data_IF_543769099623
#
_entry.id   IF_543769099623
#
_cell.length_a   1.000
_cell.length_b   1.000
_cell.length_c   1.000
_cell.angle_alpha   90.00
_cell.angle_beta   90.00
_cell.angle_gamma   90.00
#
_symmetry.space_group_name_H-M   'P 1'
#
loop_
_entity.id
_entity.type
_entity.pdbx_description
1 polymer ?
#
# COMPACT_ATOMS: atom_id res chain seq x y z
N UNK A 1 0.16 36.37 -25.87
CA UNK A 1 0.09 35.26 -25.20
C UNK A 1 1.16 35.98 -24.41
N UNK A 2 1.08 35.75 -22.67
CA UNK A 2 1.99 35.85 -21.42
C UNK A 2 3.48 35.11 -22.24
N UNK A 3 4.54 36.27 -21.80
CA UNK A 3 5.75 35.49 -21.39
C UNK A 3 5.72 34.95 -20.68
N UNK A 4 6.35 33.95 -19.95
CA UNK A 4 6.86 32.74 -18.39
C UNK A 4 8.72 33.09 -19.31
N UNK A 5 8.78 33.42 -18.02
CA UNK A 5 10.46 32.77 -17.88
C UNK A 5 10.95 31.71 -16.53
N UNK A 6 11.41 30.73 -17.44
CA UNK A 6 11.85 29.80 -16.10
C UNK A 6 12.86 29.07 -16.26
N UNK A 7 13.46 28.64 -14.91
CA UNK A 7 14.97 28.46 -15.22
C UNK A 7 14.60 26.70 -14.49
N UNK A 8 14.92 25.73 -15.48
CA UNK A 8 14.84 24.37 -14.94
C UNK A 8 16.10 23.50 -15.42
N UNK A 9 15.85 22.58 -14.86
CA UNK A 9 17.24 21.83 -15.08
C UNK A 9 17.39 20.74 -16.38
N UNK A 10 18.88 20.52 -16.80
CA UNK A 10 19.29 19.70 -18.23
C UNK A 10 18.49 19.06 -18.61
N UNK A 11 17.89 17.91 -17.38
CA UNK A 11 17.09 16.45 -17.45
C UNK A 11 16.21 17.39 -18.00
N UNK A 12 15.34 18.42 -18.17
CA UNK A 12 14.23 19.16 -18.34
C UNK A 12 14.41 19.49 -19.57
N UNK A 13 15.72 20.01 -20.04
CA UNK A 13 15.50 20.59 -21.05
C UNK A 13 15.73 19.34 -22.65
N UNK A 14 16.41 18.36 -22.04
CA UNK A 14 16.92 17.04 -22.68
C UNK A 14 15.64 16.51 -23.55
N UNK A 15 14.32 16.78 -22.43
CA UNK A 15 13.43 15.87 -22.57
C UNK A 15 12.51 16.89 -23.62
N UNK A 16 12.39 17.72 -23.18
CA UNK A 16 11.53 18.50 -24.43
C UNK A 16 11.83 18.77 -25.74
N UNK A 17 13.73 19.14 -25.69
CA UNK A 17 13.87 18.85 -27.20
C UNK A 17 13.88 17.67 -27.90
N UNK A 18 13.64 16.42 -27.01
CA UNK A 18 13.74 14.91 -27.22
C UNK A 18 11.64 15.08 -27.72
N UNK A 19 11.01 16.06 -27.30
CA UNK A 19 9.76 15.69 -27.72
C UNK A 19 9.09 17.11 -28.70
N UNK A 20 10.34 17.72 -29.42
CA UNK A 20 10.52 18.83 -30.20
C UNK A 20 11.12 17.96 -31.58
N UNK A 21 12.64 17.39 -31.08
CA UNK A 21 12.21 16.47 -32.71
C UNK A 21 11.67 14.97 -32.83
N UNK A 22 10.66 14.33 -31.72
CA UNK A 22 10.01 13.29 -32.23
C UNK A 22 8.87 13.94 -32.93
N UNK A 23 8.51 14.98 -32.84
CA UNK A 23 6.86 15.90 -33.26
C UNK A 23 7.74 16.31 -34.78
N UNK A 24 8.75 16.60 -35.17
CA UNK A 24 9.53 16.93 -36.37
C UNK A 24 9.50 15.85 -37.37
N UNK A 25 10.00 14.41 -36.23
CA UNK A 25 10.35 12.88 -37.28
C UNK A 25 8.23 12.59 -37.46
N UNK A 26 7.73 13.12 -36.85
CA UNK A 26 6.30 12.94 -37.02
C UNK A 26 5.72 13.88 -38.08
N UNK A 27 6.54 14.49 -38.89
CA UNK A 27 6.28 15.33 -40.14
C UNK A 27 5.49 16.90 -39.99
N UNK A 28 5.60 16.86 -38.31
CA UNK A 28 5.22 18.64 -38.23
C UNK A 28 6.09 19.91 -38.85
N UNK A 29 5.83 20.86 -39.83
CA UNK A 29 6.42 21.96 -39.98
C UNK A 29 7.05 22.37 -38.74
N UNK A 30 8.63 22.77 -39.54
CA UNK A 30 9.43 23.48 -38.51
C UNK A 30 8.77 24.59 -37.50
N UNK A 31 7.69 25.49 -38.59
CA UNK A 31 7.18 26.49 -38.06
C UNK A 31 6.28 26.29 -37.18
N UNK A 32 5.41 25.14 -36.77
CA UNK A 32 4.54 24.99 -35.83
C UNK A 32 4.93 24.23 -34.85
N UNK A 33 6.03 23.54 -34.36
CA UNK A 33 6.76 23.01 -33.14
C UNK A 33 8.55 23.84 -33.01
N UNK A 34 8.02 24.67 -31.77
CA UNK A 34 8.97 24.89 -31.27
C UNK A 34 9.18 24.94 -29.54
N UNK A 35 10.22 24.56 -28.93
CA UNK A 35 10.51 24.57 -27.70
C UNK A 35 9.62 25.43 -26.85
N UNK A 36 9.28 26.18 -27.16
CA UNK A 36 8.19 27.21 -26.82
C UNK A 36 6.62 26.73 -26.69
N UNK A 37 6.44 26.08 -28.00
CA UNK A 37 5.37 25.81 -28.09
C UNK A 37 4.98 24.10 -27.37
N UNK A 38 5.76 23.33 -27.51
CA UNK A 38 5.54 22.59 -26.50
C UNK A 38 6.06 22.39 -25.08
N UNK A 39 7.04 23.88 -24.38
CA UNK A 39 6.81 23.95 -22.96
C UNK A 39 5.48 24.42 -22.92
N UNK A 40 4.79 25.34 -23.34
CA UNK A 40 3.28 25.95 -23.38
C UNK A 40 2.08 25.01 -22.94
N UNK A 41 2.14 23.73 -23.30
CA UNK A 41 1.62 22.66 -24.00
C UNK A 41 1.94 21.39 -22.69
N UNK A 42 3.20 21.52 -22.26
CA UNK A 42 3.19 20.91 -20.94
C UNK A 42 3.25 21.52 -19.57
N UNK A 43 2.91 22.53 -19.70
CA UNK A 43 2.51 23.74 -18.68
C UNK A 43 0.81 23.44 -18.60
N UNK A 44 0.03 23.57 -19.75
CA UNK A 44 -0.96 23.09 -19.58
C UNK A 44 -1.25 21.93 -19.20
N UNK A 45 -0.96 21.11 -19.62
CA UNK A 45 -1.03 19.49 -19.10
C UNK A 45 -0.78 19.40 -17.94
N UNK A 46 0.50 19.70 -17.36
CA UNK A 46 0.79 19.96 -15.76
C UNK A 46 -0.34 20.46 -15.33
N UNK A 47 -0.73 21.86 -15.44
CA UNK A 47 -1.95 22.63 -14.78
C UNK A 47 -3.16 21.73 -14.65
N UNK A 48 -3.49 20.44 -15.82
CA UNK A 48 -5.02 20.07 -15.53
C UNK A 48 -4.42 18.55 -14.52
N UNK A 49 -3.36 17.98 -14.72
CA UNK A 49 -2.98 17.00 -14.00
C UNK A 49 -2.87 17.69 -12.27
N UNK A 50 -2.44 18.92 -12.00
CA UNK A 50 -2.31 19.50 -10.47
C UNK A 50 -3.78 19.36 -10.17
N UNK A 51 -4.20 20.22 -10.81
CA UNK A 51 -6.19 20.18 -10.19
C UNK A 51 -6.52 18.90 -10.46
N UNK A 52 -6.60 17.82 -11.24
CA UNK A 52 -7.25 16.64 -10.67
C UNK A 52 -6.35 15.78 -10.10
N UNK A 53 -4.95 15.93 -9.42
CA UNK A 53 -4.44 15.66 -8.18
C UNK A 53 -5.04 16.37 -7.13
N UNK A 54 -5.26 17.94 -7.29
CA UNK A 54 -5.70 18.23 -5.89
C UNK A 54 -7.40 18.03 -5.65
N UNK A 55 -8.32 17.38 -6.14
CA UNK A 55 -9.31 17.21 -6.71
C UNK A 55 -9.60 15.77 -5.86
N UNK A 56 -8.33 15.05 -5.84
CA UNK A 56 -7.79 13.14 -5.62
C UNK A 56 -7.13 13.90 -3.89
N UNK A 57 -6.47 14.65 -3.61
CA UNK A 57 -5.96 15.50 -2.53
C UNK A 57 -6.71 15.13 -1.04
N UNK A 58 -7.89 14.86 -1.26
CA UNK A 58 -8.49 14.69 0.02
C UNK A 58 -7.94 13.12 0.08
N UNK A 59 -6.86 12.38 0.39
CA UNK A 59 -7.26 11.20 0.56
C UNK A 59 -7.65 10.84 1.73
N UNK A 60 -8.67 10.29 1.14
CA UNK A 60 -10.24 9.84 2.17
C UNK A 60 -9.65 8.93 3.43
N UNK A 61 -8.02 8.33 2.96
CA UNK A 61 -7.80 6.99 3.68
C UNK A 61 -6.65 7.65 5.21
N UNK A 62 -7.67 7.42 5.99
CA UNK A 62 -6.91 7.85 8.02
C UNK A 62 -6.67 6.40 7.78
N UNK A 63 -5.43 6.21 8.41
CA UNK A 63 -4.54 5.23 8.55
C UNK A 63 -4.56 4.24 9.82
N UNK A 64 -5.09 5.69 10.49
CA UNK A 64 -4.83 5.08 12.05
C UNK A 64 -6.53 4.42 12.18
N UNK A 65 -7.61 4.88 11.77
CA UNK A 65 -8.38 4.56 11.46
C UNK A 65 -8.77 3.32 10.83
N UNK A 66 -8.43 3.37 9.79
CA UNK A 66 -7.47 1.89 9.22
C UNK A 66 -7.13 0.84 10.13
N UNK A 67 -6.51 1.12 10.52
CA UNK A 67 -5.13 0.15 11.85
C UNK A 67 -6.42 -0.27 13.08
N UNK A 68 -7.13 0.84 13.28
CA UNK A 68 -8.21 0.62 14.64
C UNK A 68 -8.84 -0.23 14.22
N UNK A 69 -9.82 -0.07 12.84
CA UNK A 69 -10.70 -0.97 12.59
C UNK A 69 -10.37 -2.37 12.38
N UNK A 70 -9.00 -2.72 11.90
CA UNK A 70 -8.29 -3.95 11.26
C UNK A 70 -8.10 -4.92 12.58
N UNK A 71 -7.27 -4.04 13.42
CA UNK A 71 -6.94 -4.65 14.65
C UNK A 71 -8.02 -5.01 15.66
N UNK A 72 -9.67 -4.40 15.78
CA UNK A 72 -11.05 -4.32 16.07
C UNK A 72 -11.55 -5.61 15.86
N UNK A 73 -11.63 -5.80 14.16
CA UNK A 73 -12.15 -6.95 13.47
C UNK A 73 -11.43 -8.53 14.00
N UNK A 74 -10.15 -8.09 13.84
CA UNK A 74 -8.76 -9.33 13.83
C UNK A 74 -9.20 -10.10 15.13
N UNK A 75 -9.60 -9.38 16.65
CA UNK A 75 -9.55 -9.51 17.71
C UNK A 75 -11.23 -10.06 17.75
N UNK A 76 -11.91 -9.54 17.33
CA UNK A 76 -13.60 -9.95 17.77
C UNK A 76 -13.57 -11.32 16.53
N UNK A 77 -12.90 -11.65 15.55
CA UNK A 77 -12.86 -12.72 14.90
C UNK A 77 -12.73 -13.95 15.81
N UNK A 78 -11.05 -13.45 16.29
CA UNK A 78 -10.23 -14.25 17.00
C UNK A 78 -10.90 -15.33 18.56
N UNK A 79 -11.55 -13.84 19.11
CA UNK A 79 -12.34 -14.05 20.22
C UNK A 79 -13.57 -15.14 19.59
N UNK A 80 -14.21 -14.85 18.76
CA UNK A 80 -15.42 -15.43 18.01
C UNK A 80 -14.96 -16.94 18.19
N UNK A 81 -14.06 -17.29 17.01
CA UNK A 81 -13.71 -18.73 16.67
C UNK A 81 -13.04 -19.14 17.91
N UNK A 82 -12.35 -18.74 19.02
CA UNK A 82 -11.84 -19.23 20.22
C UNK A 82 -12.98 -19.92 21.11
N UNK A 83 -14.25 -19.31 21.40
CA UNK A 83 -15.49 -19.37 21.72
C UNK A 83 -15.97 -21.00 20.61
N UNK A 84 -15.88 -20.89 19.28
CA UNK A 84 -16.96 -21.83 18.56
C UNK A 84 -15.80 -23.16 18.61
N UNK A 85 -14.57 -23.21 18.67
CA UNK A 85 -13.51 -24.23 18.99
C UNK A 85 -13.80 -24.88 19.96
N UNK A 86 -13.63 -24.11 21.30
CA UNK A 86 -14.36 -24.78 22.38
C UNK A 86 -15.59 -25.63 22.55
N UNK A 87 -16.70 -25.19 21.75
CA UNK A 87 -18.02 -25.54 21.67
C UNK A 87 -17.67 -26.92 20.65
N UNK A 88 -17.27 -26.73 19.73
CA UNK A 88 -17.19 -27.92 18.88
C UNK A 88 -16.63 -28.69 19.49
N UNK A 89 -14.98 -28.97 20.47
CA UNK A 89 -14.50 -29.78 20.99
C UNK A 89 -15.32 -30.86 22.01
N UNK A 90 -16.59 -29.63 22.29
CA UNK A 90 -17.69 -30.81 23.02
C UNK A 90 -18.92 -31.68 22.40
N UNK A 91 -18.34 -31.40 20.41
CA UNK A 91 -19.57 -31.78 19.90
C UNK A 91 -19.33 -33.81 20.55
N UNK A 92 -20.64 -34.51 20.26
CA UNK A 92 -20.88 -35.50 20.59
C UNK A 92 -20.00 -36.26 19.04
N UNK A 93 -19.85 -35.81 18.23
CA UNK A 93 -19.59 -36.59 16.84
C UNK A 93 -17.79 -36.50 16.97
N UNK A 94 -17.37 -35.40 18.20
CA UNK A 94 -15.80 -35.92 18.42
C UNK A 94 -15.17 -36.35 19.21
N UNK A 95 -16.20 -37.42 20.23
CA UNK A 95 -16.07 -38.11 21.23
C UNK A 95 -14.91 -39.37 21.34
N UNK A 96 -14.18 -39.54 22.14
CA UNK A 96 -12.87 -40.74 21.90
C UNK A 96 -11.94 -40.41 20.72
N UNK A 97 -12.06 -38.65 19.57
CA UNK A 97 -11.07 -38.96 19.11
C UNK A 97 -9.78 -37.61 19.59
N UNK A 98 -8.54 -38.19 19.88
CA UNK A 98 -7.66 -37.30 20.74
C UNK A 98 -7.12 -36.23 19.82
N UNK A 99 -7.67 -36.22 18.62
CA UNK A 99 -6.94 -35.28 17.58
C UNK A 99 -7.98 -33.96 17.78
N UNK A 100 -9.45 -33.50 18.23
CA UNK A 100 -9.84 -32.86 18.80
C UNK A 100 -10.17 -32.54 20.26
N UNK A 101 -9.38 -33.12 20.77
CA UNK A 101 -9.14 -32.64 22.28
C UNK A 101 -9.20 -31.02 22.23
N UNK A 102 -9.83 -30.64 22.94
CA UNK A 102 -9.34 -29.13 22.94
C UNK A 102 -7.96 -28.38 24.00
N UNK A 103 -7.16 -29.34 24.63
CA UNK A 103 -5.98 -28.84 25.56
C UNK A 103 -5.06 -28.66 23.87
N UNK A 104 -5.55 -30.41 23.25
CA UNK A 104 -4.68 -30.53 22.23
C UNK A 104 -4.63 -29.38 21.15
N UNK A 105 -5.73 -29.20 20.85
CA UNK A 105 -5.74 -28.08 19.57
C UNK A 105 -4.99 -26.81 20.07
N UNK A 106 -5.36 -26.33 21.71
CA UNK A 106 -4.72 -25.21 22.25
C UNK A 106 -3.28 -25.18 21.81
N UNK A 107 -2.77 -26.41 22.56
CA UNK A 107 -1.52 -26.62 22.13
C UNK A 107 -0.65 -26.54 21.11
N UNK A 108 -1.19 -27.08 19.83
CA UNK A 108 -1.07 -27.31 18.59
C UNK A 108 -0.85 -25.37 17.82
N UNK A 109 -1.93 -24.91 18.05
CA UNK A 109 -2.65 -23.72 17.84
C UNK A 109 -1.27 -22.51 18.46
N UNK A 110 -1.05 -22.71 19.73
CA UNK A 110 0.26 -22.10 20.56
C UNK A 110 1.71 -22.43 19.92
N UNK A 111 2.27 -23.61 19.24
CA UNK A 111 3.02 -24.04 18.57
C UNK A 111 3.23 -23.28 17.40
N UNK A 112 2.14 -23.55 16.39
CA UNK A 112 2.37 -22.75 15.54
C UNK A 112 2.35 -21.38 15.49
N UNK A 113 1.54 -20.94 16.55
CA UNK A 113 1.76 -19.28 16.32
C UNK A 113 3.31 -18.42 16.73
N UNK A 114 3.41 -19.67 17.94
CA UNK A 114 5.10 -19.24 18.43
C UNK A 114 6.18 -19.01 17.39
N UNK A 115 5.72 -20.64 16.46
CA UNK A 115 6.86 -20.34 15.09
C UNK A 115 6.69 -19.30 14.20
N UNK A 116 5.22 -18.81 14.14
CA UNK A 116 5.17 -17.28 12.93
C UNK A 116 5.45 -16.29 13.60
N UNK A 117 5.78 -16.05 15.01
CA UNK A 117 5.73 -15.12 15.90
C UNK A 117 7.67 -14.91 15.86
N UNK A 118 8.20 -15.93 16.07
CA UNK A 118 9.24 -16.29 16.24
C UNK A 118 10.48 -15.83 14.34
N UNK A 119 9.61 -16.30 13.62
CA UNK A 119 10.09 -15.59 12.53
C UNK A 119 9.93 -14.19 11.81
N UNK A 120 8.86 -13.29 12.78
CA UNK A 120 8.76 -12.52 12.39
C UNK A 120 9.34 -10.62 13.43
N UNK A 121 9.65 -11.81 14.57
CA UNK A 121 9.91 -11.30 15.79
C UNK A 121 11.22 -12.24 16.59
N UNK A 122 12.18 -12.13 16.11
CA UNK A 122 13.11 -12.85 17.00
C UNK A 122 13.83 -12.02 18.35
N UNK A 123 13.84 -10.74 18.52
CA UNK A 123 14.53 -10.11 19.48
C UNK A 123 13.30 -10.38 20.76
N UNK A 124 12.22 -10.43 20.35
CA UNK A 124 11.12 -10.28 21.50
C UNK A 124 12.01 -11.73 22.93
N UNK A 125 12.78 -12.26 22.83
CA UNK A 125 12.84 -13.48 23.49
C UNK A 125 14.29 -13.11 24.32
N UNK A 126 15.37 -12.19 23.76
CA UNK A 126 16.33 -11.81 24.19
C UNK A 126 16.35 -11.28 25.55
N UNK A 127 15.27 -10.02 24.89
CA UNK A 127 15.09 -8.30 26.27
C UNK A 127 14.21 -8.61 27.34
N UNK A 128 13.65 -10.00 27.64
CA UNK A 128 13.07 -10.26 28.81
C UNK A 128 13.33 -10.71 30.01
N UNK A 129 14.61 -11.45 30.08
CA UNK A 129 15.40 -12.10 30.75
C UNK A 129 16.14 -11.05 31.45
N UNK A 130 16.17 -10.23 31.05
CA UNK A 130 17.09 -8.80 31.84
C UNK A 130 15.96 -7.33 32.44
N UNK A 131 15.32 -8.12 32.79
CA UNK A 131 14.35 -7.46 34.33
C UNK A 131 13.74 -7.73 35.03
#
# INVERSE_FOLDING_TARGET
MAKIQAYVSDDVVSKINAIVEQRRAEGARKEDVSSSSVISMLVELGLRVYEAQMERKESPFNQMLFNKTLLEAVLKSQFITSKILAMESLSPHLAGNDKFEFRAMVQNIRDDVQGIINGLFPDMLENSEND
#
